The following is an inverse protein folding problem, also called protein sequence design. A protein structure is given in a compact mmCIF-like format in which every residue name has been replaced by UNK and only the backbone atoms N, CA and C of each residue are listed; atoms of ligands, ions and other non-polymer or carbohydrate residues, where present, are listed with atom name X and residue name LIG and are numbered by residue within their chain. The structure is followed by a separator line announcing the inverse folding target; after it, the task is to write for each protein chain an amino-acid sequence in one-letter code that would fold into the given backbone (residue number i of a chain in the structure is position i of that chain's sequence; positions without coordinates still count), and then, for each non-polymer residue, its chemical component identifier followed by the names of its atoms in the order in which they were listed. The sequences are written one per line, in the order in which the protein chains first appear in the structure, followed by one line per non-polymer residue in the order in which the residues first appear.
data_IF_590457737849
#
_entry.id   IF_590457737849
#
_cell.length_a   1.000
_cell.length_b   1.000
_cell.length_c   1.000
_cell.angle_alpha   90.00
_cell.angle_beta   90.00
_cell.angle_gamma   90.00
#
_symmetry.space_group_name_H-M   'P 1'
#
loop_
_entity.id
_entity.type
_entity.pdbx_description
1 polymer ?
#
# COMPACT_ATOMS: atom_id res chain seq x y z
N UNK A 1 11.84 -8.29 12.98
CA UNK A 1 12.04 -8.41 14.08
C UNK A 1 13.63 -8.01 13.69
N UNK A 2 14.13 -6.58 13.82
CA UNK A 2 15.85 -6.21 13.17
C UNK A 2 15.93 -5.52 14.99
N UNK A 3 16.82 -6.80 15.61
CA UNK A 3 17.38 -5.70 16.71
C UNK A 3 18.72 -5.44 15.90
N UNK A 4 19.16 -3.89 16.16
CA UNK A 4 20.09 -3.38 15.97
C UNK A 4 20.84 -2.65 17.02
N UNK A 5 21.56 -2.94 18.01
CA UNK A 5 22.32 -2.86 19.03
C UNK A 5 23.83 -2.97 18.79
N UNK A 6 24.30 -1.75 17.93
CA UNK A 6 26.16 -1.78 17.80
C UNK A 6 26.46 -0.58 18.26
N UNK A 7 26.59 -0.34 19.68
CA UNK A 7 27.57 0.67 20.15
C UNK A 7 29.46 0.61 20.06
N UNK A 8 29.65 0.91 19.01
CA UNK A 8 30.90 1.37 18.29
C UNK A 8 30.99 2.01 16.96
N UNK A 9 31.27 2.64 16.74
CA UNK A 9 31.40 3.54 15.14
C UNK A 9 30.17 3.67 14.28
N UNK A 10 30.00 4.79 14.55
CA UNK A 10 29.59 5.65 13.99
C UNK A 10 27.96 5.96 13.21
N UNK A 11 27.45 4.89 13.26
CA UNK A 11 25.61 5.25 11.87
C UNK A 11 24.97 5.62 12.83
N UNK A 12 24.16 6.73 12.85
CA UNK A 12 22.66 7.10 13.30
C UNK A 12 21.99 6.99 12.48
N UNK A 13 20.27 6.00 13.00
CA UNK A 13 19.51 6.25 11.80
C UNK A 13 18.53 7.08 12.54
N UNK A 14 17.94 7.84 11.12
CA UNK A 14 16.93 8.83 11.65
C UNK A 14 15.66 8.77 10.98
N UNK A 15 14.44 8.58 12.06
CA UNK A 15 13.41 8.79 11.12
C UNK A 15 12.82 9.66 10.53
N UNK A 16 12.64 10.04 9.46
CA UNK A 16 11.74 11.42 8.92
C UNK A 16 10.66 11.73 9.19
N UNK A 17 10.31 13.00 9.81
CA UNK A 17 9.60 13.35 10.12
C UNK A 17 8.09 13.26 9.55
N UNK A 18 7.69 11.84 9.92
CA UNK A 18 6.01 12.32 9.38
C UNK A 18 5.09 13.05 9.82
N UNK A 19 4.31 13.75 9.39
CA UNK A 19 3.36 15.12 10.33
C UNK A 19 2.27 13.85 10.66
N UNK A 20 1.99 13.45 12.06
CA UNK A 20 0.83 13.39 12.90
C UNK A 20 -0.38 12.31 11.89
N UNK A 21 -0.22 10.81 12.52
CA UNK A 21 -1.36 10.16 12.17
C UNK A 21 -2.19 9.94 13.68
N UNK A 22 -3.17 10.34 13.54
CA UNK A 22 -4.30 10.24 14.55
C UNK A 22 -4.65 8.72 14.47
N UNK A 23 -4.71 8.09 15.64
CA UNK A 23 -5.36 6.58 15.69
C UNK A 23 -6.59 6.54 15.85
N UNK A 24 -7.25 5.83 15.42
CA UNK A 24 -8.98 5.21 15.70
C UNK A 24 -8.88 4.10 17.13
N UNK A 25 -8.82 4.85 18.18
CA UNK A 25 -8.89 3.88 19.40
C UNK A 25 -9.97 3.34 19.17
N UNK A 26 -10.87 2.19 18.73
CA UNK A 26 -11.19 1.27 19.71
C UNK A 26 -11.66 -0.25 19.15
N UNK A 27 -10.90 -1.30 19.73
CA UNK A 27 -10.53 -2.25 19.88
C UNK A 27 -10.70 -3.41 18.78
N UNK A 28 -9.49 -3.93 18.74
CA UNK A 28 -9.08 -5.04 18.30
C UNK A 28 -9.18 -5.35 16.56
N UNK A 29 -8.29 -5.47 15.82
CA UNK A 29 -7.75 -6.51 14.75
C UNK A 29 -6.65 -6.89 14.86
N UNK A 30 -6.37 -7.59 15.73
CA UNK A 30 -5.35 -8.79 16.17
C UNK A 30 -5.54 -9.95 14.70
N UNK A 31 -4.71 -9.89 13.46
CA UNK A 31 -5.01 -10.19 12.18
C UNK A 31 -5.92 -9.66 11.87
N UNK A 32 -5.26 -9.51 10.52
CA UNK A 32 -6.54 -8.50 9.53
C UNK A 32 -7.61 -9.42 8.86
N UNK A 33 -8.55 -9.84 9.89
CA UNK A 33 -9.90 -10.73 9.94
C UNK A 33 -10.97 -9.31 9.78
N UNK A 34 -10.94 -9.61 8.16
CA UNK A 34 -11.43 -8.59 7.72
C UNK A 34 -13.09 -9.16 7.53
N UNK A 35 -14.40 -9.04 8.10
CA UNK A 35 -15.88 -9.61 8.15
C UNK A 35 -16.14 -9.35 6.62
N UNK A 36 -16.28 -10.39 5.51
CA UNK A 36 -17.02 -10.61 4.48
C UNK A 36 -18.13 -9.60 4.34
N UNK A 37 -18.33 -8.46 3.44
CA UNK A 37 -19.46 -7.67 3.50
C UNK A 37 -19.12 -6.19 4.03
N UNK A 38 -17.86 -6.32 4.96
CA UNK A 38 -17.72 -4.44 6.13
C UNK A 38 -17.09 -3.54 4.35
N UNK A 39 -17.75 -2.74 4.72
CA UNK A 39 -17.38 -1.43 3.90
C UNK A 39 -16.35 -0.80 4.34
N UNK A 40 -15.48 -0.64 4.05
CA UNK A 40 -14.28 0.12 4.63
C UNK A 40 -13.82 0.89 3.42
N UNK A 41 -12.92 2.23 3.96
CA UNK A 41 -11.79 2.55 2.83
C UNK A 41 -10.43 2.30 2.81
N UNK A 42 -9.82 2.31 1.15
CA UNK A 42 -8.32 1.85 1.01
C UNK A 42 -7.37 3.44 1.13
N UNK A 43 -6.50 2.98 2.00
CA UNK A 43 -6.00 4.63 2.41
C UNK A 43 -4.34 3.28 1.33
N UNK A 44 -3.53 4.25 0.67
CA UNK A 44 -2.15 4.15 -0.04
C UNK A 44 -1.17 4.76 1.17
N UNK A 45 -0.36 3.93 1.87
CA UNK A 45 0.35 4.42 3.10
C UNK A 45 1.22 5.31 2.71
N UNK A 46 2.09 5.10 1.02
CA UNK A 46 3.06 6.17 0.89
C UNK A 46 2.54 7.23 0.97
N UNK A 47 1.37 7.62 -0.14
CA UNK A 47 0.68 9.24 -0.11
C UNK A 47 0.05 9.37 0.75
N UNK A 48 -0.38 8.53 1.89
CA UNK A 48 -1.57 8.46 2.54
C UNK A 48 -3.09 9.08 2.36
N UNK A 49 -2.72 8.94 0.91
CA UNK A 49 -4.26 9.52 0.01
C UNK A 49 -5.22 8.05 0.30
N UNK A 50 -6.34 8.32 0.34
CA UNK A 50 -7.46 7.13 0.07
C UNK A 50 -7.40 6.89 -1.73
N UNK A 51 -8.10 5.91 -1.69
CA UNK A 51 -8.58 5.17 -3.21
C UNK A 51 -9.93 5.76 -3.29
N UNK A 52 -9.80 6.30 -4.24
CA UNK A 52 -11.53 6.95 -4.67
C UNK A 52 -12.07 6.35 -6.15
N UNK A 53 -13.28 6.52 -6.51
CA UNK A 53 -14.20 5.74 -7.38
C UNK A 53 -14.07 7.64 -8.14
N UNK A 54 -13.91 7.47 -9.55
CA UNK A 54 -14.28 8.67 -9.95
C UNK A 54 -15.16 8.40 -10.95
N UNK A 55 -16.67 9.47 -10.13
CA UNK A 55 -18.02 9.76 -11.37
C UNK A 55 -18.20 10.02 -12.52
N UNK A 56 -16.98 11.06 -12.66
CA UNK A 56 -17.33 12.17 -13.98
C UNK A 56 -16.09 11.56 -14.98
N UNK A 57 -15.27 11.03 -14.68
CA UNK A 57 -14.11 10.82 -15.31
C UNK A 57 -13.89 9.02 -16.08
N UNK A 58 -13.65 8.73 -16.82
CA UNK A 58 -13.75 7.44 -17.18
C UNK A 58 -12.17 6.82 -17.20
N UNK A 59 -11.86 6.00 -17.09
CA UNK A 59 -10.34 5.30 -17.27
C UNK A 59 -9.84 5.25 -18.18
N UNK A 60 -8.10 5.77 -18.28
CA UNK A 60 -7.00 6.27 -19.19
C UNK A 60 -7.11 5.04 -19.75
N UNK A 61 -7.06 3.43 -19.59
CA UNK A 61 -7.09 2.25 -20.31
C UNK A 61 -8.59 1.85 -20.83
N UNK A 62 -9.69 1.42 -20.12
CA UNK A 62 -10.25 0.54 -20.63
C UNK A 62 -11.45 2.12 -20.45
N UNK A 63 -11.83 2.48 -21.54
CA UNK A 63 -12.97 4.21 -22.36
C UNK A 63 -14.05 3.64 -21.32
N UNK A 64 -14.52 2.52 -20.96
CA UNK A 64 -15.80 1.99 -20.79
C UNK A 64 -15.74 1.83 -18.67
N UNK A 65 -14.50 1.62 -18.41
CA UNK A 65 -14.78 1.94 -16.77
C UNK A 65 -14.59 2.94 -16.57
N UNK A 66 -15.16 3.30 -15.09
CA UNK A 66 -14.62 4.84 -14.79
C UNK A 66 -13.19 4.92 -13.68
N UNK A 67 -12.44 5.97 -13.17
CA UNK A 67 -11.11 6.24 -13.26
C UNK A 67 -11.40 6.13 -11.65
N UNK A 68 -10.36 5.10 -11.14
CA UNK A 68 -9.92 4.89 -9.56
C UNK A 68 -8.59 6.44 -9.25
N UNK A 69 -8.75 7.10 -8.45
CA UNK A 69 -7.53 8.34 -8.12
C UNK A 69 -7.79 8.34 -6.57
N UNK A 70 -6.14 9.09 -6.00
CA UNK A 70 -5.82 9.14 -4.94
C UNK A 70 -6.50 10.62 -4.50
N UNK A 71 -7.05 10.90 -3.65
CA UNK A 71 -7.83 11.75 -2.42
C UNK A 71 -6.97 12.07 -1.29
N UNK A 72 -6.91 13.37 -0.92
CA UNK A 72 -6.75 13.13 0.44
C UNK A 72 -7.54 13.39 1.71
N UNK A 73 -9.23 13.22 1.44
CA UNK A 73 -10.28 12.93 2.37
C UNK A 73 -10.89 11.78 2.33
N UNK A 74 -11.28 10.95 3.00
CA UNK A 74 -12.22 9.94 2.95
C UNK A 74 -13.88 10.39 3.03
N UNK A 75 -14.63 9.44 1.74
CA UNK A 75 -15.66 9.93 1.13
C UNK A 75 -16.61 8.97 0.82
N UNK A 76 -17.88 9.18 0.29
CA UNK A 76 -18.45 7.72 -0.39
C UNK A 76 -18.19 6.78 -1.03
N UNK A 77 -17.40 7.76 -1.83
CA UNK A 77 -16.44 6.94 -2.94
C UNK A 77 -15.51 6.36 -3.13
N UNK A 78 -14.73 6.61 -1.56
CA UNK A 78 -13.91 6.04 -1.16
C UNK A 78 -14.02 4.64 -0.19
N UNK A 79 -15.72 3.67 0.02
CA UNK A 79 -15.68 3.30 0.43
C UNK A 79 -15.84 1.54 -0.55
N UNK A 80 -15.22 0.54 0.04
CA UNK A 80 -15.48 -0.43 -0.96
C UNK A 80 -15.97 -1.65 0.21
N UNK A 81 -16.93 -2.74 -0.16
CA UNK A 81 -16.70 -4.29 0.22
C UNK A 81 -15.87 -5.08 -0.21
N UNK A 82 -15.22 -5.63 0.84
CA UNK A 82 -14.23 -6.77 0.39
C UNK A 82 -15.15 -7.88 0.34
N UNK A 83 -15.15 -8.40 -0.58
CA UNK A 83 -16.13 -9.83 -1.00
C UNK A 83 -14.96 -10.87 -1.33
N UNK A 84 -15.61 -12.06 -1.23
CA UNK A 84 -14.38 -13.74 -1.73
C UNK A 84 -14.54 -13.55 -3.02
N UNK A 85 -13.43 -13.59 -3.64
CA UNK A 85 -13.80 -13.79 -4.90
C UNK A 85 -15.12 -15.37 -5.42
N UNK A 86 -14.38 -16.16 -5.11
CA UNK A 86 -15.21 -17.35 -5.21
C UNK A 86 -16.39 -17.57 -3.77
N UNK A 87 -17.53 -17.92 -4.11
CA UNK A 87 -18.57 -18.20 -3.23
C UNK A 87 -18.70 -19.18 -2.07
N UNK A 88 -16.98 -19.34 -1.31
CA UNK A 88 -16.74 -20.35 -0.31
C UNK A 88 -17.01 -19.81 0.76
N UNK A 89 -17.00 -18.42 1.04
CA UNK A 89 -17.36 -17.65 2.56
C UNK A 89 -18.85 -16.78 2.37
N UNK A 90 -19.49 -17.53 3.48
CA UNK A 90 -20.46 -16.16 3.84
C UNK A 90 -20.90 -15.00 4.14
N UNK A 91 -21.75 -14.34 4.29
CA UNK A 91 -21.88 -13.32 5.58
C UNK A 91 -21.73 -13.50 6.47
N UNK A 92 -20.75 -12.64 7.33
CA UNK A 92 -20.36 -12.88 9.01
C UNK A 92 -18.97 -13.93 8.82
N UNK A 93 -19.02 -14.34 7.90
CA UNK A 93 -17.47 -15.30 7.84
C UNK A 93 -16.36 -14.43 7.35
N UNK A 94 -15.25 -14.27 7.57
CA UNK A 94 -14.09 -13.42 7.79
C UNK A 94 -12.67 -13.76 6.34
N UNK A 95 -12.43 -12.64 5.61
CA UNK A 95 -11.37 -12.70 4.29
C UNK A 95 -10.20 -13.02 5.58
N UNK A 96 -9.69 -14.21 5.33
CA UNK A 96 -7.78 -14.52 5.65
C UNK A 96 -7.06 -14.14 5.26
N UNK A 97 -5.85 -13.92 4.62
CA UNK A 97 -4.28 -13.51 3.99
C UNK A 97 -4.34 -14.66 3.32
N UNK A 98 -3.88 -14.96 1.95
CA UNK A 98 -3.82 -15.17 0.71
C UNK A 98 -5.00 -15.59 0.41
N UNK A 99 -6.52 -15.18 0.60
CA UNK A 99 -7.91 -15.21 0.32
C UNK A 99 -7.49 -14.53 -1.24
N UNK A 100 -8.27 -15.10 -2.45
CA UNK A 100 -8.88 -14.59 -3.14
C UNK A 100 -10.02 -13.32 -2.94
N UNK A 101 -9.77 -12.20 -3.71
CA UNK A 101 -11.00 -11.38 -3.11
C UNK A 101 -11.21 -10.26 -4.12
N UNK A 102 -12.34 -10.07 -4.27
CA UNK A 102 -13.12 -8.69 -5.43
C UNK A 102 -12.84 -7.12 -4.53
N UNK A 103 -13.27 -6.51 -4.62
CA UNK A 103 -13.51 -5.05 -3.73
C UNK A 103 -15.01 -4.49 -4.59
N UNK A 104 -15.75 -4.11 -4.39
CA UNK A 104 -17.14 -3.59 -4.55
C UNK A 104 -17.14 -2.41 -4.00
N UNK A 105 -17.90 -1.13 -5.24
CA UNK A 105 -17.59 -0.19 -4.75
C UNK A 105 -19.45 -0.10 -3.66
N UNK A 106 -19.20 0.61 -2.53
CA UNK A 106 -20.51 1.05 -1.89
C UNK A 106 -21.47 2.08 -2.86
N UNK A 107 -20.91 3.10 -3.57
CA UNK A 107 -21.22 4.06 -4.18
C UNK A 107 -21.90 3.49 -5.76
N UNK A 108 -21.60 2.29 -6.17
CA UNK A 108 -22.08 2.20 -7.35
C UNK A 108 -21.69 0.77 -7.26
N UNK A 109 -23.07 0.02 -6.71
CA UNK A 109 -23.19 -1.53 -6.67
C UNK A 109 -22.91 -2.72 -8.11
N UNK A 110 -22.35 -3.50 -7.89
CA UNK A 110 -22.19 -4.11 -9.13
C UNK A 110 -20.95 -4.15 -9.83
N UNK A 111 -20.25 -2.57 -9.17
CA UNK A 111 -18.97 -1.86 -9.89
C UNK A 111 -17.86 -2.50 -8.95
N UNK A 112 -16.42 -3.28 -10.00
CA UNK A 112 -15.67 -3.76 -8.98
C UNK A 112 -14.43 -3.57 -9.55
N UNK A 113 -13.10 -3.53 -8.75
CA UNK A 113 -11.79 -3.24 -8.99
C UNK A 113 -11.49 -4.08 -9.93
N UNK A 114 -10.53 -3.53 -11.50
CA UNK A 114 -10.57 -4.18 -12.78
C UNK A 114 -9.45 -3.36 -12.59
N UNK A 115 -8.30 -4.73 -13.22
CA UNK A 115 -6.81 -4.68 -13.95
C UNK A 115 -7.04 -4.44 -15.52
N UNK A 116 -6.98 -3.58 -16.05
CA UNK A 116 -6.54 -3.40 -17.05
C UNK A 116 -5.50 -4.25 -17.97
N UNK A 117 -5.66 -4.71 -19.17
CA UNK A 117 -4.86 -5.31 -20.06
C UNK A 117 -3.15 -4.85 -19.67
N UNK A 118 -1.96 -5.63 -19.27
CA UNK A 118 -0.79 -4.18 -19.31
C UNK A 118 -0.61 -4.09 -20.12
N UNK A 119 0.40 -2.73 -19.93
CA UNK A 119 0.65 -2.18 -21.18
C UNK A 119 2.16 -1.66 -20.40
N UNK A 120 2.94 -1.28 -21.15
CA UNK A 120 4.40 -0.86 -20.88
C UNK A 120 4.90 0.56 -19.87
N UNK A 121 4.97 0.51 -18.77
CA UNK A 121 5.23 2.16 -18.12
C UNK A 121 6.60 2.65 -18.30
N UNK A 122 7.41 2.18 -18.35
CA UNK A 122 9.02 2.14 -18.76
C UNK A 122 9.43 1.15 -19.70
N UNK A 123 10.70 1.48 -19.61
CA UNK A 123 11.89 0.21 -20.30
C UNK A 123 11.77 -0.58 -19.83
N UNK A 124 11.78 -0.81 -19.02
CA UNK A 124 11.77 -1.79 -17.52
C UNK A 124 10.81 -2.39 -16.97
N UNK A 125 9.55 -1.86 -16.85
CA UNK A 125 8.70 -2.07 -15.97
C UNK A 125 7.23 -2.36 -16.71
N UNK A 126 6.75 -3.22 -16.62
CA UNK A 126 5.06 -3.61 -17.18
C UNK A 126 4.15 -3.38 -16.46
N UNK A 127 3.24 -2.44 -16.09
CA UNK A 127 1.92 -2.72 -15.19
C UNK A 127 0.33 -2.41 -16.23
N UNK A 128 -0.50 -2.72 -14.94
CA UNK A 128 -2.09 -2.44 -15.32
C UNK A 128 -2.15 -0.95 -14.86
N UNK A 129 -3.49 -0.42 -15.29
CA UNK A 129 -4.22 0.43 -14.67
C UNK A 129 -5.14 -0.37 -13.55
N UNK A 130 -5.57 -0.06 -12.73
CA UNK A 130 -6.30 -0.29 -11.97
C UNK A 130 -7.43 0.74 -12.39
N UNK A 131 -8.60 0.07 -12.73
CA UNK A 131 -9.91 0.83 -12.81
C UNK A 131 -11.43 0.41 -12.05
N UNK A 132 -12.77 0.99 -11.97
CA UNK A 132 -13.61 0.39 -11.33
C UNK A 132 -15.08 0.15 -12.85
N UNK A 133 -15.20 -0.88 -12.65
CA UNK A 133 -16.25 -1.43 -13.71
C UNK A 133 -16.69 -2.65 -13.52
N UNK A 134 -17.97 -3.29 -14.62
CA UNK A 134 -18.31 -4.49 -14.63
C UNK A 134 -17.75 -5.81 -14.04
N UNK A 135 -16.68 -5.78 -14.82
CA UNK A 135 -16.06 -7.28 -15.11
C UNK A 135 -15.10 -6.98 -13.66
N UNK A 136 -14.79 -8.24 -12.95
CA UNK A 136 -14.49 -8.19 -11.79
C UNK A 136 -12.77 -9.35 -11.53
N UNK A 137 -11.76 -8.39 -10.94
CA UNK A 137 -10.72 -8.80 -10.82
C UNK A 137 -10.18 -9.38 -10.09
N UNK A 138 -9.92 -10.32 -9.40
CA UNK A 138 -9.05 -10.91 -8.48
C UNK A 138 -8.19 -10.64 -7.84
N UNK A 139 -7.88 -10.36 -6.43
CA UNK A 139 -7.08 -9.95 -5.69
C UNK A 139 -6.54 -10.57 -4.57
N UNK A 140 -5.12 -10.95 -4.75
CA UNK A 140 -4.74 -12.23 -3.59
C UNK A 140 -4.45 -10.80 -2.35
N UNK A 141 -5.13 -11.94 -1.04
CA UNK A 141 -4.75 -10.29 0.06
C UNK A 141 -3.12 -11.12 0.89
N UNK A 142 -2.42 -10.34 0.51
CA UNK A 142 -1.22 -10.53 1.20
C UNK A 142 -0.83 -9.84 2.60
N UNK A 143 -0.37 -10.20 3.53
CA UNK A 143 0.18 -9.35 4.98
C UNK A 143 1.40 -8.34 5.04
N UNK A 144 1.31 -7.49 4.38
CA UNK A 144 2.82 -6.59 4.73
C UNK A 144 3.20 -6.50 5.96
N UNK A 145 2.14 -6.08 7.19
CA UNK A 145 2.77 -6.21 8.22
C UNK A 145 1.94 -6.51 9.06
N UNK A 146 2.31 -7.37 10.04
CA UNK A 146 1.75 -7.38 11.64
C UNK A 146 1.24 -6.41 12.47
N UNK A 147 0.63 -6.04 12.84
CA UNK A 147 0.21 -4.93 14.09
C UNK A 147 1.21 -4.94 15.02
N UNK A 148 1.59 -4.19 15.64
CA UNK A 148 2.99 -4.05 17.00
C UNK A 148 2.13 -3.15 17.74
N UNK A 149 2.34 -3.62 18.94
CA UNK A 149 2.05 -2.90 20.21
C UNK A 149 2.76 -1.76 20.59
N UNK A 150 3.84 -2.12 20.08
CA UNK A 150 5.36 -1.18 20.08
C UNK A 150 5.19 0.27 19.96
N UNK A 151 5.56 1.08 20.53
CA UNK A 151 5.88 2.81 20.77
C UNK A 151 5.97 2.90 18.71
N UNK A 152 5.81 3.64 18.45
CA UNK A 152 6.00 4.19 16.95
C UNK A 152 6.97 4.94 17.20
N UNK A 153 8.20 4.87 17.85
CA UNK A 153 9.20 5.16 17.73
C UNK A 153 9.93 4.27 17.47
N UNK A 154 9.98 2.95 17.41
CA UNK A 154 10.90 2.26 16.65
C UNK A 154 10.64 2.10 14.91
N UNK A 155 11.88 2.20 14.32
CA UNK A 155 11.85 2.00 12.89
C UNK A 155 11.29 0.07 12.55
N UNK A 156 9.61 0.60 11.57
CA UNK A 156 9.26 -0.75 11.41
C UNK A 156 9.47 -0.98 9.97
N UNK A 157 9.20 -2.31 9.65
CA UNK A 157 9.80 -2.62 8.00
C UNK A 157 8.94 -1.35 7.21
N UNK A 158 9.42 -1.18 5.88
CA UNK A 158 9.15 -0.33 4.58
C UNK A 158 9.17 1.37 5.55
N UNK A 159 9.24 1.60 6.67
CA UNK A 159 9.90 2.67 7.32
C UNK A 159 11.10 3.59 6.01
N UNK A 160 10.83 4.71 5.69
CA UNK A 160 11.48 5.12 5.12
C UNK A 160 12.58 5.98 6.15
N UNK A 161 13.66 5.53 5.86
CA UNK A 161 15.21 6.59 6.74
C UNK A 161 16.05 7.37 6.51
N UNK A 162 16.67 8.16 6.84
CA UNK A 162 17.74 8.48 5.96
C UNK A 162 19.01 8.12 7.18
N UNK A 163 20.02 7.53 6.79
CA UNK A 163 20.97 7.32 7.32
C UNK A 163 22.27 8.55 7.47
N UNK A 164 22.30 8.90 8.78
CA UNK A 164 23.54 9.96 9.38
C UNK A 164 24.64 9.49 9.67
N UNK A 165 25.65 9.94 9.19
CA UNK A 165 27.17 9.48 9.76
C UNK A 165 27.67 10.43 10.42
N UNK A 166 27.65 10.29 11.92
CA UNK A 166 27.98 11.13 12.99
C UNK A 166 29.25 12.22 13.19
N UNK A 167 30.26 11.33 12.40
CA UNK A 167 31.74 11.79 12.44
C UNK A 167 31.85 13.00 11.34
N UNK A 168 31.08 12.50 10.05
CA UNK A 168 31.61 13.54 9.08
C UNK A 168 30.22 14.69 8.86
N UNK A 169 29.52 14.25 9.84
CA UNK A 169 28.00 15.15 10.37
C UNK A 169 27.59 15.19 8.69
N UNK A 170 27.43 13.84 8.35
CA UNK A 170 26.63 14.50 7.12
C UNK A 170 25.72 13.28 7.01
N UNK A 171 24.48 13.05 5.58
CA UNK A 171 23.56 12.44 5.65
C UNK A 171 24.30 11.44 4.02
N UNK A 172 23.95 10.10 4.12
CA UNK A 172 25.03 9.07 3.14
C UNK A 172 23.92 8.75 2.37
N UNK A 173 24.15 8.95 0.79
CA UNK A 173 23.38 9.01 -0.18
C UNK A 173 24.00 7.51 -1.25
N UNK A 174 23.07 7.09 -1.64
CA UNK A 174 23.65 6.45 -2.73
C UNK A 174 23.91 6.96 -4.32
N UNK A 175 24.95 7.89 -4.61
CA UNK A 175 25.12 8.64 -6.37
C UNK A 175 25.62 7.14 -7.15
N UNK A 176 24.90 7.22 -8.47
CA UNK A 176 26.14 6.48 -9.40
C UNK A 176 24.90 6.13 -10.14
N UNK A 177 25.39 5.98 -11.72
CA UNK A 177 24.63 4.83 -12.93
C UNK A 177 24.63 3.62 -12.31
N UNK A 178 23.56 2.94 -12.27
CA UNK A 178 23.17 1.84 -11.72
C UNK A 178 23.38 0.73 -12.60
N UNK A 179 23.80 0.93 -13.78
CA UNK A 179 24.45 0.32 -15.17
C UNK A 179 25.90 -0.09 -15.87
N UNK A 180 26.88 0.90 -14.20
CA UNK A 180 28.34 0.59 -14.59
C UNK A 180 29.05 -0.39 -13.46
N UNK A 181 29.87 -0.96 -13.71
CA UNK A 181 30.70 -2.09 -13.31
C UNK A 181 31.27 -1.81 -11.97
N UNK A 182 31.38 -1.69 -11.17
CA UNK A 182 32.01 -1.14 -10.15
C UNK A 182 33.47 -1.78 -10.36
N UNK A 183 34.72 -0.99 -10.87
CA UNK A 183 35.73 -0.86 -10.84
C UNK A 183 36.53 -0.28 -9.61
N UNK A 184 36.89 -1.12 -8.48
CA UNK A 184 37.69 -0.40 -7.38
C UNK A 184 39.33 0.24 -8.02
N UNK A 185 39.12 1.19 -8.21
CA UNK A 185 40.79 1.87 -8.43
C UNK A 185 41.38 1.40 -7.31
N UNK A 186 41.93 0.38 -7.00
CA UNK A 186 43.68 0.12 -6.20
C UNK A 186 44.43 0.84 -6.21
N UNK A 187 44.50 2.25 -5.76
CA UNK A 187 45.82 2.59 -5.43
C UNK A 187 45.93 2.12 -4.42
#
# INVERSE_FOLDING_TARGET
MVKLKEEGNGTRIEKTPQHWYKSFHDKAYVDIVIAVTVAMPLQHTFTNKYIHMCTSQTSQVDKNNMMIMLQEYNAKNAQFRILPQYKVKSEGEVVQIYDQIVFESIKSPGHFFHASAPFQIDHMTLGSEVNLGVERSGFTLIRFQKESLEPDVYVRGGSIIRLFHKELEAYMVAEGLFDEEVTEDAR
#
